data_IF_370192850801
#
_entry.id   IF_370192850801
#
_cell.length_a   1.000
_cell.length_b   1.000
_cell.length_c   1.000
_cell.angle_alpha   90.00
_cell.angle_beta   90.00
_cell.angle_gamma   90.00
#
_symmetry.space_group_name_H-M   'P 1'
#
loop_
_entity.id
_entity.type
_entity.pdbx_description
1 polymer ?
#
# COMPACT_ATOMS: atom_id res chain seq x y z
N UNK A 1 17.71 3.39 -3.40
CA UNK A 1 16.85 2.22 -2.87
C UNK A 1 15.89 2.64 -3.79
N UNK A 2 15.33 0.97 -4.66
CA UNK A 2 14.27 1.28 -5.93
C UNK A 2 13.54 -0.14 -5.10
N UNK A 3 12.68 -0.19 -4.28
CA UNK A 3 11.37 -1.41 -4.40
C UNK A 3 11.25 -1.64 -5.97
N UNK A 4 10.89 -2.43 -5.85
CA UNK A 4 9.98 -3.87 -6.87
C UNK A 4 9.17 -4.82 -6.13
N UNK A 5 8.03 -5.28 -5.98
CA UNK A 5 7.00 -5.94 -5.83
C UNK A 5 6.19 -6.65 -7.09
N UNK A 6 6.16 -7.91 -7.68
CA UNK A 6 4.69 -8.71 -8.44
C UNK A 6 4.50 -9.85 -7.55
N UNK A 7 3.26 -10.12 -8.02
CA UNK A 7 2.86 -11.43 -7.83
C UNK A 7 3.35 -12.29 -8.34
N UNK A 8 2.81 -13.57 -9.03
CA UNK A 8 2.77 -14.74 -10.13
C UNK A 8 4.03 -15.37 -9.78
N UNK A 9 4.47 -15.21 -8.62
CA UNK A 9 5.97 -15.66 -7.94
C UNK A 9 7.23 -14.48 -8.52
N UNK A 10 6.91 -13.33 -8.91
CA UNK A 10 8.35 -12.45 -8.69
C UNK A 10 8.84 -12.22 -7.65
N UNK A 11 8.12 -11.55 -6.65
CA UNK A 11 8.58 -11.28 -5.27
C UNK A 11 8.87 -9.81 -5.17
N UNK A 12 9.22 -9.63 -3.73
CA UNK A 12 9.69 -8.56 -3.86
C UNK A 12 11.19 -8.07 -3.71
N UNK A 13 12.06 -7.53 -4.52
CA UNK A 13 13.17 -6.90 -4.23
C UNK A 13 13.64 -5.52 -4.07
N UNK A 14 14.92 -5.30 -3.69
CA UNK A 14 15.27 -4.27 -2.94
C UNK A 14 16.57 -3.80 -3.61
N UNK A 15 16.55 -3.04 -5.01
CA UNK A 15 17.55 -2.25 -5.82
C UNK A 15 18.77 -1.34 -5.09
N UNK A 16 19.70 -1.29 -5.19
CA UNK A 16 20.56 -0.09 -5.03
C UNK A 16 21.01 0.76 -6.69
N UNK A 17 20.91 1.66 -6.64
CA UNK A 17 20.98 2.40 -8.14
C UNK A 17 22.11 3.33 -7.53
N UNK A 18 23.33 3.12 -8.66
CA UNK A 18 24.42 4.14 -8.45
C UNK A 18 24.43 4.73 -9.45
N UNK A 19 25.08 5.81 -9.86
CA UNK A 19 25.05 6.69 -11.33
C UNK A 19 26.97 6.97 -11.15
N UNK A 20 27.42 6.81 -12.24
CA UNK A 20 28.51 7.71 -12.90
C UNK A 20 28.79 7.73 -14.37
N UNK A 21 28.55 9.01 -14.21
CA UNK A 21 28.02 9.65 -15.60
C UNK A 21 27.00 9.52 -16.27
N UNK A 22 27.31 9.03 -17.22
CA UNK A 22 25.86 8.27 -18.18
C UNK A 22 25.05 6.77 -17.89
N UNK A 23 26.25 6.16 -17.00
CA UNK A 23 25.82 4.70 -16.90
C UNK A 23 25.11 4.58 -15.48
N UNK A 24 24.14 3.89 -15.26
CA UNK A 24 23.56 3.30 -13.87
C UNK A 24 23.96 2.05 -13.71
N UNK A 25 24.60 1.78 -12.15
CA UNK A 25 25.24 0.59 -12.22
C UNK A 25 23.92 -0.23 -10.63
N UNK A 26 23.54 -1.21 -10.94
CA UNK A 26 22.76 -1.85 -10.22
C UNK A 26 23.02 -3.06 -9.38
N UNK A 27 22.84 -2.79 -7.82
CA UNK A 27 22.59 -4.36 -7.19
C UNK A 27 22.09 -4.41 -6.51
N UNK A 28 21.68 -5.24 -6.27
CA UNK A 28 20.55 -5.98 -5.53
C UNK A 28 20.68 -6.32 -4.49
N UNK A 29 20.15 -6.09 -3.25
CA UNK A 29 20.18 -5.80 -1.87
C UNK A 29 19.60 -6.78 -1.17
N UNK A 30 18.38 -7.32 -1.84
CA UNK A 30 17.66 -8.63 -1.01
C UNK A 30 16.51 -8.94 -2.49
N UNK A 31 16.35 -10.08 -2.05
CA UNK A 31 15.02 -10.89 -2.66
C UNK A 31 14.05 -11.45 -1.55
N UNK A 32 12.84 -11.11 -2.11
CA UNK A 32 11.76 -12.07 -0.84
C UNK A 32 11.15 -12.49 -1.93
N UNK A 33 10.96 -13.87 -2.24
CA UNK A 33 9.86 -14.57 -3.10
C UNK A 33 8.43 -14.17 -2.00
N UNK A 34 8.09 -14.37 -0.69
CA UNK A 34 6.90 -14.75 0.06
C UNK A 34 6.09 -13.17 0.08
N UNK A 35 6.80 -12.04 -0.18
CA UNK A 35 6.00 -10.83 -0.56
C UNK A 35 5.67 -10.58 -1.99
N UNK A 36 4.30 -10.32 -1.75
CA UNK A 36 3.94 -9.92 -3.52
C UNK A 36 2.72 -9.36 -3.53
N UNK A 37 3.02 -8.33 -4.46
CA UNK A 37 2.21 -7.70 -4.78
C UNK A 37 1.39 -8.01 -5.77
N UNK A 38 0.13 -7.90 -6.12
CA UNK A 38 -0.40 -8.38 -7.16
C UNK A 38 -0.66 -6.65 -8.34
N UNK A 39 -1.90 -6.02 -8.15
CA UNK A 39 -2.15 -4.62 -8.59
C UNK A 39 -2.14 -4.04 -7.72
N UNK A 40 -2.50 -3.89 -6.59
CA UNK A 40 -1.53 -3.17 -5.33
C UNK A 40 -0.68 -1.52 -5.27
N UNK A 41 -0.93 -1.32 -4.78
CA UNK A 41 0.53 -0.08 -4.52
C UNK A 41 0.91 -0.52 -2.97
N UNK A 42 2.04 -0.14 -3.29
CA UNK A 42 3.28 0.10 -1.90
C UNK A 42 3.56 1.55 -1.40
N UNK A 43 3.51 1.68 -0.14
CA UNK A 43 3.75 2.66 0.58
C UNK A 43 4.82 2.54 1.00
N UNK A 44 6.08 3.61 1.18
CA UNK A 44 7.00 3.37 1.88
C UNK A 44 6.81 4.95 2.75
N UNK A 45 6.76 4.59 4.06
CA UNK A 45 6.99 5.43 5.06
C UNK A 45 8.17 5.14 6.06
N UNK A 46 8.91 6.10 6.30
CA UNK A 46 10.49 5.75 6.91
C UNK A 46 11.52 4.86 6.36
N UNK A 47 11.35 4.12 7.22
CA UNK A 47 12.11 2.50 6.65
C UNK A 47 11.16 1.51 6.69
N UNK A 48 10.28 1.61 6.23
CA UNK A 48 9.30 0.46 5.91
C UNK A 48 8.26 1.02 4.95
N UNK A 49 7.69 -0.25 4.15
CA UNK A 49 7.35 -0.74 3.04
C UNK A 49 5.66 -1.31 3.76
N UNK A 50 4.68 -0.31 3.55
CA UNK A 50 3.36 -0.91 3.82
C UNK A 50 2.95 -1.61 2.51
N UNK A 51 1.96 -2.51 2.09
CA UNK A 51 1.60 -3.19 1.20
C UNK A 51 -0.01 -4.25 1.74
N UNK A 52 -0.25 -4.35 0.55
CA UNK A 52 -1.53 -5.82 0.56
C UNK A 52 -0.62 -7.16 -0.25
N UNK A 53 -0.01 -8.01 0.54
CA UNK A 53 0.49 -8.90 -0.17
C UNK A 53 -0.07 -10.16 0.12
N UNK A 54 -0.24 -10.38 -1.46
CA UNK A 54 -0.69 -11.44 -1.77
C UNK A 54 -1.31 -11.73 -3.61
N UNK A 55 -1.56 -12.91 -3.98
CA UNK A 55 -1.66 -12.54 -5.35
C UNK A 55 -3.10 -14.01 -5.68
N UNK A 56 -3.05 -14.78 -5.55
CA UNK A 56 -4.45 -16.07 -5.81
C UNK A 56 -4.60 -16.75 -4.26
N UNK A 57 -5.49 -16.52 -3.96
CA UNK A 57 -6.13 -16.46 -2.32
C UNK A 57 -5.89 -15.37 -1.30
N UNK A 58 -5.63 -15.50 -0.28
CA UNK A 58 -6.05 -14.52 0.91
C UNK A 58 -4.84 -13.24 0.13
N UNK A 59 -5.24 -11.96 0.74
CA UNK A 59 -3.77 -11.05 1.03
C UNK A 59 -3.79 -10.72 2.42
N UNK A 60 -2.65 -10.41 2.37
CA UNK A 60 -2.57 -9.96 4.09
C UNK A 60 -1.91 -8.29 4.12
N UNK A 61 -2.62 -7.65 4.92
CA UNK A 61 -1.90 -6.19 5.02
C UNK A 61 -0.35 -6.19 5.51
N UNK A 62 0.53 -6.02 5.06
CA UNK A 62 2.28 -6.45 5.50
C UNK A 62 2.91 -4.91 5.51
N UNK A 63 3.77 -5.11 6.75
CA UNK A 63 4.69 -4.44 6.90
C UNK A 63 6.55 -4.86 6.76
N UNK A 64 6.83 -4.61 5.51
CA UNK A 64 8.41 -4.91 5.18
C UNK A 64 9.25 -3.52 5.42
N UNK A 65 10.48 -3.91 6.62
CA UNK A 65 11.34 -3.33 6.85
C UNK A 65 12.41 -3.21 5.04
N UNK A 66 12.68 -2.25 4.40
CA UNK A 66 13.18 -1.94 3.29
C UNK A 66 15.01 -2.43 3.35
N UNK A 67 15.25 -2.41 4.05
CA UNK A 67 17.20 -2.37 3.96
C UNK A 67 17.20 -3.83 4.15
N UNK A 68 16.03 -4.64 5.02
CA UNK A 68 16.21 -6.51 5.06
C UNK A 68 15.71 -6.75 4.40
N UNK A 69 14.46 -6.59 3.91
CA UNK A 69 13.39 -7.27 3.82
C UNK A 69 12.36 -8.06 4.65
N UNK A 70 12.78 -8.14 5.61
CA UNK A 70 12.53 -8.55 6.68
C UNK A 70 10.41 -7.70 6.66
N UNK A 71 9.86 -8.87 7.14
CA UNK A 71 8.22 -9.18 7.28
C UNK A 71 8.26 -8.66 8.72
N UNK A 72 7.69 -7.44 9.02
CA UNK A 72 7.78 -7.22 10.53
C UNK A 72 6.10 -7.77 11.23
N UNK A 73 5.25 -7.39 10.43
CA UNK A 73 4.16 -8.10 10.81
C UNK A 73 3.26 -8.42 9.22
N UNK A 74 2.10 -8.89 9.43
CA UNK A 74 0.75 -9.35 8.52
C UNK A 74 -0.25 -9.06 9.16
N UNK A 75 -1.69 -8.90 8.81
CA UNK A 75 -2.20 -8.93 9.45
C UNK A 75 -3.70 -9.87 7.99
N UNK A 76 -4.41 -9.94 8.77
CA UNK A 76 -5.97 -10.40 7.50
C UNK A 76 -7.32 -9.47 7.46
N UNK A 77 -7.30 -8.16 8.36
CA UNK A 77 -7.92 -7.73 8.18
C UNK A 77 -8.61 -7.11 6.58
N UNK A 78 -8.03 -7.09 6.06
CA UNK A 78 -8.56 -6.96 4.71
C UNK A 78 -8.53 -7.85 3.33
N UNK A 79 -9.04 -7.87 2.65
CA UNK A 79 -9.09 -8.35 1.00
C UNK A 79 -7.67 -7.83 0.37
N UNK A 80 -7.53 -8.40 -0.81
CA UNK A 80 -6.44 -7.29 -1.76
C UNK A 80 -6.62 -5.95 -2.01
N UNK A 81 -5.89 -5.07 -1.57
CA UNK A 81 -6.63 -3.58 -1.07
C UNK A 81 -5.23 -2.43 -2.14
N UNK A 82 -5.80 -1.56 -2.40
CA UNK A 82 -5.17 -0.47 -3.10
C UNK A 82 -4.71 0.44 -1.91
N UNK A 83 -3.74 1.27 -1.51
CA UNK A 83 -3.42 1.89 -0.18
C UNK A 83 -2.73 3.24 -0.85
N UNK A 84 -3.13 4.42 -0.53
CA UNK A 84 -2.97 5.63 -0.18
C UNK A 84 -2.20 6.10 0.66
N UNK A 85 -1.30 7.36 0.99
CA UNK A 85 -0.76 7.66 2.01
C UNK A 85 -1.27 9.34 2.22
N UNK A 86 -1.82 9.42 2.77
CA UNK A 86 -2.19 11.46 3.48
C UNK A 86 -2.46 11.31 5.17
N UNK A 87 -1.69 13.08 5.20
CA UNK A 87 -2.41 13.40 6.90
C UNK A 87 -1.49 11.95 7.60
N UNK A 88 -0.51 11.39 7.74
CA UNK A 88 -0.25 10.11 8.58
C UNK A 88 -1.38 9.01 8.44
N UNK A 89 -1.64 8.77 8.11
CA UNK A 89 -2.73 7.70 7.26
C UNK A 89 -2.71 6.79 6.79
N UNK A 90 -2.98 5.71 6.20
CA UNK A 90 -3.31 5.25 5.28
C UNK A 90 -4.58 4.99 5.39
N UNK A 91 -4.66 5.17 3.64
CA UNK A 91 -6.27 5.43 3.29
C UNK A 91 -6.34 3.95 2.44
N UNK A 92 -7.26 2.88 2.56
CA UNK A 92 -7.56 1.19 2.44
C UNK A 92 -8.43 1.50 1.59
N UNK A 93 -8.90 0.82 0.57
CA UNK A 93 -9.81 0.29 -0.40
C UNK A 93 -9.34 -0.83 -0.92
N UNK A 94 -10.13 -2.15 -0.11
CA UNK A 94 -10.27 -3.38 -0.35
C UNK A 94 -10.98 -3.78 -1.91
N UNK A 95 -10.57 -5.13 -2.10
CA UNK A 95 -11.57 -5.24 -3.52
C UNK A 95 -13.00 -5.89 -3.33
N UNK A 96 -13.24 -5.96 -2.10
CA UNK A 96 -14.80 -6.15 -2.34
C UNK A 96 -15.41 -4.36 -1.44
N UNK A 97 -14.45 -3.38 -1.48
CA UNK A 97 -15.26 -2.41 -1.43
C UNK A 97 -15.16 -1.54 -0.61
N UNK A 98 -14.56 -2.02 0.47
CA UNK A 98 -14.40 -1.69 2.05
C UNK A 98 -13.37 -0.38 1.64
N UNK A 99 -13.66 0.72 1.70
CA UNK A 99 -13.22 1.79 2.86
C UNK A 99 -12.65 2.02 4.06
N UNK A 100 -11.30 2.27 4.57
CA UNK A 100 -10.70 2.50 5.79
C UNK A 100 -9.69 3.18 5.80
N UNK A 101 -10.02 4.23 7.20
CA UNK A 101 -8.47 4.45 7.14
C UNK A 101 -7.81 3.80 8.13
N UNK A 102 -6.65 3.78 8.47
CA UNK A 102 -5.61 3.40 9.32
C UNK A 102 -4.51 4.25 9.47
N UNK A 103 -3.87 3.95 10.04
CA UNK A 103 -2.43 4.24 11.26
C UNK A 103 -1.53 2.49 10.73
N UNK A 104 -0.58 2.77 9.91
CA UNK A 104 0.28 1.84 9.76
C UNK A 104 1.66 2.70 10.68
N UNK A 105 2.35 1.52 11.69
CA UNK A 105 3.70 1.45 12.40
C UNK A 105 4.54 0.41 12.08
N UNK A 106 6.07 0.19 12.35
CA UNK A 106 6.66 -0.94 12.50
C UNK A 106 6.08 -2.12 13.21
N UNK A 107 5.37 -1.63 14.10
CA UNK A 107 5.07 -2.88 15.61
C UNK A 107 3.44 -3.04 14.99
N UNK A 108 2.45 -2.21 14.19
CA UNK A 108 1.36 -2.83 14.08
C UNK A 108 0.71 -1.75 12.76
N UNK A 109 -0.68 -2.58 12.56
CA UNK A 109 -1.63 -2.19 12.00
C UNK A 109 -2.89 -1.21 12.80
N UNK A 110 -4.00 -0.25 13.20
CA UNK A 110 -4.53 -0.24 13.42
C UNK A 110 -5.50 0.93 12.82
N UNK A 111 -7.05 0.32 12.50
CA UNK A 111 -7.67 0.74 11.55
C UNK A 111 -8.68 1.51 12.64
N UNK A 112 -8.16 3.08 12.14
CA UNK A 112 -9.31 4.12 13.08
C UNK A 112 -10.73 3.87 12.56
N UNK A 113 -11.38 3.67 11.04
CA UNK A 113 -12.65 3.58 10.83
C UNK A 113 -12.40 2.87 9.49
N UNK A 114 -13.85 2.48 9.17
CA UNK A 114 -14.46 1.53 8.27
C UNK A 114 -15.57 1.94 7.57
N UNK A 115 -15.75 1.42 6.22
CA UNK A 115 -17.34 1.79 5.51
C UNK A 115 -17.26 1.01 4.43
N UNK A 116 -17.98 -0.17 4.58
CA UNK A 116 -18.44 -1.10 3.12
C UNK A 116 -18.96 0.02 1.98
N UNK A 117 -18.00 0.29 0.70
CA UNK A 117 -19.01 2.12 0.39
C UNK A 117 -19.42 1.66 -1.26
N UNK A 118 -18.47 0.34 -1.63
CA UNK A 118 -18.57 -0.42 -3.09
C UNK A 118 -18.99 -1.68 -2.91
N UNK A 119 -20.13 -1.97 -3.63
CA UNK A 119 -20.64 -3.19 -3.92
C UNK A 119 -20.49 -4.25 -4.80
N UNK A 120 -19.60 -4.01 -5.86
CA UNK A 120 -18.74 -4.60 -6.73
C UNK A 120 -16.95 -4.54 -6.08
N UNK A 121 -16.81 -5.10 -7.38
CA UNK A 121 -14.66 -5.85 -7.49
C UNK A 121 -14.12 -4.18 -7.49
N UNK A 122 -13.23 -3.34 -6.79
CA UNK A 122 -12.65 -2.64 -6.24
C UNK A 122 -11.52 -2.70 -6.56
N UNK A 123 -11.05 -2.78 -7.30
CA UNK A 123 -9.24 -2.64 -8.03
C UNK A 123 -8.37 -1.17 -8.41
N UNK A 124 -9.35 -0.35 -8.95
CA UNK A 124 -9.13 0.68 -9.04
C UNK A 124 -8.11 1.54 -7.78
N UNK A 125 -6.50 1.95 -8.07
CA UNK A 125 -6.33 2.69 -7.07
C UNK A 125 -7.21 4.19 -6.37
N UNK A 126 -7.71 4.39 -5.16
CA UNK A 126 -8.35 5.81 -5.14
C UNK A 126 -7.50 7.21 -5.27
N UNK A 127 -7.93 7.94 -5.61
CA UNK A 127 -7.33 9.25 -6.13
C UNK A 127 -7.75 10.07 -5.25
N UNK A 128 -6.59 10.61 -4.58
CA UNK A 128 -6.80 11.80 -3.24
C UNK A 128 -6.79 13.45 -3.83
N UNK A 129 -7.55 14.54 -3.94
CA UNK A 129 -7.50 15.68 -4.51
C UNK A 129 -7.88 16.66 -3.65
N UNK A 130 -6.80 17.45 -2.99
CA UNK A 130 -7.65 17.91 -1.46
C UNK A 130 -8.08 17.14 -0.93
N UNK A 131 -9.06 17.43 0.01
CA UNK A 131 -9.77 16.86 0.84
C UNK A 131 -10.80 15.68 0.27
N UNK A 132 -11.17 15.81 -1.49
CA UNK A 132 -11.76 15.00 -2.02
C UNK A 132 -11.05 13.42 -2.76
N UNK A 133 -11.97 12.66 -2.32
CA UNK A 133 -11.31 11.04 -2.39
C UNK A 133 -11.72 10.78 -3.25
N UNK A 134 -11.55 10.47 -4.55
CA UNK A 134 -12.32 9.92 -5.67
C UNK A 134 -12.18 8.04 -5.19
N UNK A 135 -13.29 6.92 -5.44
CA UNK A 135 -12.94 5.51 -5.16
C UNK A 135 -13.85 4.95 -6.83
N UNK A 136 -13.61 4.37 -6.73
CA UNK A 136 -14.22 3.76 -8.42
C UNK A 136 -14.42 2.04 -8.30
N UNK A 137 -15.50 1.36 -8.85
CA UNK A 137 -15.73 0.17 -8.49
C UNK A 137 -15.77 -0.22 -10.06
N UNK A 138 -16.16 -1.27 -10.28
CA UNK A 138 -16.37 -1.63 -11.89
C UNK A 138 -17.87 -0.96 -12.36
N UNK A 139 -18.41 -0.24 -12.01
CA UNK A 139 -20.36 0.40 -12.58
C UNK A 139 -19.91 1.69 -11.80
N UNK A 140 -19.61 2.51 -10.94
CA UNK A 140 -19.22 3.30 -10.41
C UNK A 140 -18.03 4.01 -9.98
N UNK A 141 -18.17 5.65 -10.03
CA UNK A 141 -17.20 6.34 -9.28
C UNK A 141 -17.96 7.01 -8.44
N UNK A 142 -17.47 6.83 -7.47
CA UNK A 142 -17.70 7.70 -6.14
C UNK A 142 -17.01 9.50 -5.92
N UNK A 143 -17.20 10.58 -5.03
CA UNK A 143 -15.96 11.47 -4.77
C UNK A 143 -17.11 12.16 -2.99
N UNK A 144 -16.02 10.81 -2.53
CA UNK A 144 -16.13 11.62 -1.22
C UNK A 144 -15.67 12.85 -0.36
N UNK A 145 -15.99 13.74 0.40
CA UNK A 145 -15.08 14.94 1.23
C UNK A 145 -14.60 14.01 2.33
N UNK A 146 -13.63 14.10 2.82
CA UNK A 146 -12.57 13.36 4.09
C UNK A 146 -12.83 14.79 4.93
N UNK A 147 -13.06 15.92 4.84
CA UNK A 147 -12.56 16.90 5.38
C UNK A 147 -11.50 17.56 5.63
N UNK A 148 -11.22 18.40 5.85
CA UNK A 148 -10.26 19.42 6.47
C UNK A 148 -9.23 17.89 7.19
N UNK A 149 -8.08 18.13 7.33
CA UNK A 149 -7.19 17.58 8.09
C UNK A 149 -7.12 18.17 9.11
N UNK A 150 -7.06 17.63 10.43
CA UNK A 150 -6.42 18.49 11.45
C UNK A 150 -4.94 19.44 11.20
N UNK A 151 -5.33 21.05 11.86
CA UNK A 151 -4.17 21.75 11.31
C UNK A 151 -2.66 20.78 12.25
N UNK A 152 -1.70 20.55 11.28
CA UNK A 152 -0.02 20.27 12.08
C UNK A 152 0.20 20.91 12.94
N UNK A 153 0.28 20.66 14.63
CA UNK A 153 0.75 21.15 15.51
C UNK A 153 2.20 21.38 15.30
N UNK A 154 2.57 23.26 14.94
CA UNK A 154 4.02 23.15 14.88
C UNK A 154 4.82 22.79 15.68
#
# INVERSE_FOLDING_TARGET
>A
MLFIASAYGGGARVLELGRSGAKTTVRELWHNPRIQLHFGSAIRVGDFVYLSSGHSGPAFMTAVEIKTGRIAWQTRDFAKAQLLYADGKLIVLDEDGVLALARATPERFQVLSRVSLQKRLSWTPPTLVGARLYVRDRATISALDLGAGAPKKK
#
